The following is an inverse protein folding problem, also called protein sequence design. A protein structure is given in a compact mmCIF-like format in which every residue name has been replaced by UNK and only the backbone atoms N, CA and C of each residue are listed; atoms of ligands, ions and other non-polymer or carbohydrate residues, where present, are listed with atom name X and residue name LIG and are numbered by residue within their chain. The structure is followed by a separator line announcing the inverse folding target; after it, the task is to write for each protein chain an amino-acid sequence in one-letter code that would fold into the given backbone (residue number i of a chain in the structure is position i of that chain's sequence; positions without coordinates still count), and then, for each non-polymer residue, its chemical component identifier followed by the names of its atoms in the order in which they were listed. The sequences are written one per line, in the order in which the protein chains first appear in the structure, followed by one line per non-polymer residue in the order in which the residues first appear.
data_IF_230831796302
#
_entry.id   IF_230831796302
#
_cell.length_a   1.000
_cell.length_b   1.000
_cell.length_c   1.000
_cell.angle_alpha   90.00
_cell.angle_beta   90.00
_cell.angle_gamma   90.00
#
_symmetry.space_group_name_H-M   'P 1'
#
loop_
_entity.id
_entity.type
_entity.pdbx_description
1 polymer ?
#
# COMPACT_ATOMS: atom_id res chain seq x y z
N UNK A 1 -35.04 8.44 16.21
CA UNK A 1 -34.23 7.49 15.45
C UNK A 1 -33.41 8.08 14.67
N UNK A 2 -31.68 8.36 14.53
CA UNK A 2 -30.70 9.13 14.07
C UNK A 2 -31.06 8.39 12.67
N UNK A 3 -30.63 8.75 11.59
CA UNK A 3 -30.08 8.14 10.31
C UNK A 3 -29.23 7.13 10.68
N UNK A 4 -28.56 6.39 10.67
CA UNK A 4 -27.87 5.66 10.41
C UNK A 4 -26.40 6.07 9.53
N UNK A 5 -25.28 5.69 9.21
CA UNK A 5 -24.32 6.54 8.28
C UNK A 5 -24.05 5.41 6.95
N UNK A 6 -24.45 5.82 6.19
CA UNK A 6 -23.83 4.36 4.86
C UNK A 6 -22.67 3.75 4.74
N UNK A 7 -21.70 4.97 4.80
CA UNK A 7 -20.30 5.07 4.88
C UNK A 7 -19.70 5.43 5.66
N UNK A 8 -18.38 5.43 6.72
CA UNK A 8 -17.36 5.63 7.53
C UNK A 8 -16.17 5.30 6.65
N UNK A 9 -15.46 6.79 6.37
CA UNK A 9 -14.21 7.32 5.81
C UNK A 9 -13.35 6.32 7.27
N UNK A 10 -11.84 5.81 7.18
CA UNK A 10 -11.13 5.67 8.22
C UNK A 10 -9.63 6.39 7.69
N UNK A 11 -9.39 7.43 8.39
CA UNK A 11 -8.52 7.63 7.99
C UNK A 11 -7.72 8.04 9.30
N UNK A 12 -7.81 7.25 9.95
CA UNK A 12 -6.69 6.96 11.67
C UNK A 12 -5.17 6.62 11.56
N UNK A 13 -4.82 6.69 12.17
CA UNK A 13 -3.62 6.13 12.89
C UNK A 13 -3.70 4.63 12.56
N UNK A 14 -2.62 4.16 11.48
CA UNK A 14 -2.65 2.54 10.97
C UNK A 14 -2.97 1.66 12.33
N UNK A 15 -2.42 1.27 13.44
CA UNK A 15 -2.84 0.82 14.21
C UNK A 15 -4.04 0.29 14.90
N UNK A 16 -5.15 1.61 14.56
CA UNK A 16 -6.69 1.71 14.80
C UNK A 16 -7.19 1.28 13.88
N UNK A 17 -7.31 1.29 12.88
CA UNK A 17 -7.71 0.69 11.65
C UNK A 17 -8.57 -0.65 11.91
N UNK A 18 -7.96 -1.56 12.27
CA UNK A 18 -8.93 -3.02 12.50
C UNK A 18 -10.41 -2.39 13.46
N UNK A 19 -10.10 -2.01 14.71
CA UNK A 19 -11.08 -1.34 15.84
C UNK A 19 -11.90 -0.48 15.00
N UNK A 20 -11.63 0.36 14.24
CA UNK A 20 -12.46 1.40 13.12
C UNK A 20 -13.32 1.05 12.73
N UNK A 21 -12.43 -0.32 11.26
CA UNK A 21 -13.21 -0.94 10.71
C UNK A 21 -14.29 -1.60 11.29
N UNK A 22 -14.42 -2.42 12.30
CA UNK A 22 -14.90 -3.44 13.13
C UNK A 22 -15.82 -2.32 14.05
N UNK A 23 -15.74 -1.17 14.09
CA UNK A 23 -16.68 -0.64 14.86
C UNK A 23 -17.56 0.29 13.67
N UNK A 24 -17.49 0.28 11.90
CA UNK A 24 -18.04 0.87 11.36
C UNK A 24 -19.15 -0.37 10.67
N UNK A 25 -18.46 -1.47 10.16
CA UNK A 25 -19.29 -2.48 9.98
C UNK A 25 -20.38 -3.01 11.16
N UNK A 26 -20.22 -2.97 12.84
CA UNK A 26 -20.84 -2.62 13.75
C UNK A 26 -22.08 -2.00 13.67
N UNK A 27 -21.98 -1.03 13.31
CA UNK A 27 -23.00 0.37 13.96
C UNK A 27 -23.70 0.38 12.11
N UNK A 28 -23.55 -0.69 11.69
CA UNK A 28 -24.46 -1.02 10.15
C UNK A 28 -24.05 -0.01 9.12
N UNK A 29 -22.88 0.51 8.99
CA UNK A 29 -22.10 1.40 7.97
C UNK A 29 -21.22 0.34 6.97
N UNK A 30 -20.81 0.66 5.78
CA UNK A 30 -19.68 0.16 5.30
C UNK A 30 -18.35 0.94 5.70
N UNK A 31 -17.21 0.26 5.35
CA UNK A 31 -16.27 1.15 5.96
C UNK A 31 -15.08 1.00 4.53
N UNK A 32 -14.90 2.73 4.37
CA UNK A 32 -13.56 2.75 3.30
C UNK A 32 -12.25 3.18 4.56
N UNK A 33 -11.64 2.33 3.83
CA UNK A 33 -10.10 2.66 5.32
C UNK A 33 -8.96 2.99 4.12
N UNK A 34 -8.23 3.61 4.59
CA UNK A 34 -6.74 4.22 4.21
C UNK A 34 -5.86 3.05 4.56
N UNK A 35 -5.00 3.10 3.47
CA UNK A 35 -3.65 1.94 3.76
C UNK A 35 -2.75 2.30 5.07
N UNK A 36 -2.13 0.81 5.18
CA UNK A 36 -2.53 -0.01 4.88
C UNK A 36 -3.76 -0.24 5.84
N UNK A 37 -4.76 -1.35 4.92
CA UNK A 37 -5.76 -1.75 5.52
C UNK A 37 -5.74 -2.05 7.33
N UNK A 38 -4.80 -3.01 7.31
CA UNK A 38 -4.31 -3.33 9.06
C UNK A 38 -3.02 -3.65 8.76
N UNK A 39 -2.41 -3.65 10.01
CA UNK A 39 -1.58 -3.88 10.37
C UNK A 39 -0.92 -5.45 10.45
N UNK A 40 -1.81 -6.41 10.30
CA UNK A 40 -1.53 -7.77 11.16
C UNK A 40 -2.49 -8.52 10.02
N UNK A 41 -1.88 -9.15 8.84
CA UNK A 41 -2.77 -9.88 7.71
C UNK A 41 -3.45 -11.07 8.43
N UNK A 42 -3.48 -11.81 9.53
CA UNK A 42 -4.07 -12.41 9.83
C UNK A 42 -5.12 -11.90 10.44
N UNK A 43 -5.50 -10.59 10.54
CA UNK A 43 -6.55 -9.97 10.72
C UNK A 43 -7.92 -10.16 9.61
N UNK A 44 -7.50 -10.49 8.54
CA UNK A 44 -8.40 -9.92 7.36
C UNK A 44 -9.14 -11.30 7.67
N UNK A 45 -8.88 -12.30 7.73
CA UNK A 45 -10.31 -13.76 7.88
C UNK A 45 -11.20 -13.28 8.64
N UNK A 46 -10.97 -12.62 9.87
CA UNK A 46 -12.34 -12.33 10.78
C UNK A 46 -12.72 -11.12 10.13
N UNK A 47 -12.30 -10.15 9.72
CA UNK A 47 -12.90 -9.61 8.82
C UNK A 47 -14.04 -9.52 8.07
N UNK A 48 -13.44 -10.97 7.04
CA UNK A 48 -14.38 -11.21 6.35
C UNK A 48 -15.66 -12.18 6.86
N UNK A 49 -15.45 -12.36 7.55
CA UNK A 49 -16.23 -13.36 8.87
C UNK A 49 -17.08 -12.05 9.62
N UNK A 50 -16.65 -11.15 9.78
CA UNK A 50 -17.62 -9.86 10.03
C UNK A 50 -18.62 -9.20 8.88
N UNK A 51 -18.12 -8.85 7.95
CA UNK A 51 -18.55 -8.95 6.39
C UNK A 51 -20.10 -9.36 6.35
N UNK A 52 -19.62 -11.09 6.46
CA UNK A 52 -20.74 -11.69 5.74
C UNK A 52 -21.86 -11.86 7.49
N UNK A 53 -21.45 -11.37 8.97
CA UNK A 53 -22.49 -11.02 9.78
C UNK A 53 -22.91 -10.02 9.56
N UNK A 54 -22.59 -9.07 9.15
CA UNK A 54 -23.28 -7.78 9.09
C UNK A 54 -23.63 -7.33 7.79
N UNK A 55 -23.43 -7.94 6.99
CA UNK A 55 -23.85 -7.66 5.46
C UNK A 55 -23.21 -6.04 4.86
N UNK A 56 -21.81 -6.05 5.50
CA UNK A 56 -21.10 -4.86 5.26
C UNK A 56 -20.18 -4.87 4.32
N UNK A 57 -19.57 -3.85 3.69
CA UNK A 57 -18.12 -4.26 2.80
C UNK A 57 -17.25 -3.48 3.41
N UNK A 58 -16.20 -3.74 3.30
CA UNK A 58 -14.98 -2.94 3.83
C UNK A 58 -14.10 -2.97 2.28
N UNK A 59 -14.77 -1.48 2.31
CA UNK A 59 -12.93 -0.74 0.73
C UNK A 59 -11.70 -0.53 1.10
N UNK A 60 -10.83 -1.28 1.26
CA UNK A 60 -9.34 -0.50 0.90
C UNK A 60 -8.89 0.89 -0.38
N UNK A 61 -8.11 1.89 0.58
CA UNK A 61 -7.70 2.96 -0.68
C UNK A 61 -6.25 2.04 -1.25
N UNK A 62 -6.80 1.77 -2.27
CA UNK A 62 -5.89 0.89 -3.24
C UNK A 62 -5.25 2.23 -4.71
N UNK A 63 -5.14 3.45 -3.90
CA UNK A 63 -5.25 4.44 -5.26
C UNK A 63 -4.87 4.40 -6.37
N UNK A 64 -3.48 3.58 -6.07
CA UNK A 64 -1.87 3.77 -7.46
C UNK A 64 -2.68 2.88 -8.63
N UNK A 65 -3.60 1.74 -8.59
CA UNK A 65 -4.16 1.15 -9.26
C UNK A 65 -5.55 2.02 -10.07
N UNK A 66 -5.62 2.90 -10.00
CA UNK A 66 -6.53 3.66 -10.46
C UNK A 66 -5.50 5.33 -11.08
N UNK A 67 -4.50 5.23 -11.15
CA UNK A 67 -3.59 6.28 -11.90
C UNK A 67 -3.05 5.65 -13.53
N UNK A 68 -3.53 6.78 -14.65
CA UNK A 68 -3.75 6.13 -15.49
C UNK A 68 -2.66 5.71 -16.21
N UNK A 69 -1.23 6.31 -15.68
CA UNK A 69 0.05 5.71 -16.92
C UNK A 69 -0.08 4.43 -15.86
N UNK A 70 -0.31 4.12 -14.33
CA UNK A 70 -0.68 2.37 -14.25
C UNK A 70 -1.70 1.39 -15.06
N UNK A 71 -3.20 2.27 -15.16
CA UNK A 71 -3.50 1.98 -16.00
C UNK A 71 -3.09 0.94 -17.26
N UNK A 72 -2.32 2.10 -18.29
CA UNK A 72 -1.70 1.87 -19.38
C UNK A 72 -0.53 0.85 -19.57
N UNK A 73 0.16 1.24 -18.26
CA UNK A 73 1.19 -0.12 -18.47
C UNK A 73 0.65 -1.58 -18.37
N UNK A 74 -0.16 -1.68 -17.10
CA UNK A 74 -0.73 -2.54 -17.26
C UNK A 74 -1.24 -3.50 -18.87
N UNK A 75 -2.29 -2.55 -19.30
CA UNK A 75 -2.29 -2.44 -20.69
C UNK A 75 -1.60 -3.19 -21.89
N UNK A 76 -0.39 -2.56 -21.84
CA UNK A 76 0.59 -2.48 -22.77
C UNK A 76 1.77 -4.17 -21.94
N UNK A 77 1.77 -3.93 -21.00
CA UNK A 77 2.55 -5.03 -20.39
C UNK A 77 1.90 -6.29 -20.96
N UNK A 78 0.74 -6.92 -21.41
CA UNK A 78 0.24 -7.84 -22.07
C UNK A 78 0.95 -9.25 -21.46
N UNK A 79 0.80 -9.90 -21.83
CA UNK A 79 1.48 -11.64 -21.30
C UNK A 79 3.31 -11.70 -21.16
N UNK A 80 4.00 -10.31 -21.40
CA UNK A 80 5.23 -10.35 -21.15
C UNK A 80 5.92 -10.91 -19.45
N UNK A 81 6.81 -12.12 -19.40
CA UNK A 81 7.31 -11.97 -18.72
C UNK A 81 8.83 -11.80 -18.44
N UNK A 82 9.63 -12.05 -17.78
CA UNK A 82 10.71 -11.41 -16.96
C UNK A 82 11.05 -10.14 -17.21
N UNK A 83 9.89 -9.24 -16.81
CA UNK A 83 10.27 -7.90 -16.66
C UNK A 83 11.42 -7.43 -15.93
N UNK A 84 12.46 -6.15 -15.58
CA UNK A 84 12.71 -5.23 -14.49
C UNK A 84 11.76 -4.50 -14.57
N UNK A 85 12.44 -4.42 -12.67
CA UNK A 85 11.65 -3.22 -11.95
C UNK A 85 12.41 -2.32 -11.32
N UNK A 86 12.90 -1.60 -11.15
CA UNK A 86 13.76 -0.73 -10.49
C UNK A 86 12.50 0.31 -9.33
N UNK A 87 12.65 -0.08 -8.33
CA UNK A 87 11.65 1.12 -7.14
C UNK A 87 12.64 1.86 -6.67
N UNK A 88 12.91 2.79 -6.49
CA UNK A 88 13.40 3.82 -5.41
C UNK A 88 12.74 4.80 -4.71
N UNK A 89 12.06 4.86 -3.41
CA UNK A 89 11.18 6.00 -2.99
C UNK A 89 12.21 6.53 -1.94
N UNK A 90 13.04 7.91 -1.99
CA UNK A 90 13.32 8.48 -0.60
C UNK A 90 12.01 9.43 -0.60
N UNK A 91 12.06 9.43 1.19
CA UNK A 91 10.88 10.39 1.30
C UNK A 91 11.46 10.80 2.79
N UNK A 92 12.58 11.78 3.11
CA UNK A 92 12.95 12.70 4.15
C UNK A 92 11.52 13.23 5.25
N UNK A 93 12.28 12.38 6.42
CA UNK A 93 11.01 12.62 7.11
C UNK A 93 11.30 13.35 8.49
N UNK A 94 11.18 14.70 8.99
CA UNK A 94 12.12 15.50 10.16
C UNK A 94 12.21 14.45 11.24
N UNK A 95 12.21 15.02 12.41
CA UNK A 95 12.39 14.42 13.98
C UNK A 95 11.52 13.90 14.20
N UNK A 96 10.25 14.65 13.86
CA UNK A 96 8.82 14.60 14.36
C UNK A 96 8.39 13.22 14.10
N UNK A 97 8.81 12.24 13.13
CA UNK A 97 8.42 11.22 12.38
C UNK A 97 8.73 10.14 13.19
N UNK A 98 10.13 10.49 13.92
CA UNK A 98 10.54 9.23 14.79
C UNK A 98 9.95 9.14 16.37
N UNK A 99 9.48 10.48 16.22
CA UNK A 99 8.63 10.71 18.17
C UNK A 99 7.52 10.58 17.61
N UNK A 100 6.58 10.65 16.73
CA UNK A 100 4.75 10.24 16.52
C UNK A 100 5.01 8.80 16.37
N UNK A 101 3.87 8.27 16.06
CA UNK A 101 3.58 7.01 15.94
C UNK A 101 3.52 6.29 14.56
N UNK A 102 4.11 7.53 13.89
CA UNK A 102 4.62 6.90 12.22
C UNK A 102 5.83 6.61 12.21
N UNK A 103 7.10 6.80 13.01
CA UNK A 103 8.44 6.12 13.51
C UNK A 103 8.41 4.80 14.71
N UNK A 104 6.76 4.67 14.97
CA UNK A 104 7.01 3.51 16.07
C UNK A 104 6.66 2.38 14.98
N UNK A 105 7.50 0.85 15.31
CA UNK A 105 6.95 -0.24 14.39
C UNK A 105 5.77 -0.69 14.43
N UNK A 106 5.32 -0.45 15.62
CA UNK A 106 4.35 -1.83 16.27
C UNK A 106 3.34 -0.80 16.17
N UNK A 107 2.92 0.37 15.53
CA UNK A 107 1.97 1.24 15.33
C UNK A 107 1.61 1.64 14.00
N UNK A 108 3.08 1.84 13.54
CA UNK A 108 3.11 1.84 11.77
C UNK A 108 3.36 1.10 10.53
N UNK A 109 3.84 -0.42 11.18
CA UNK A 109 3.83 -1.11 10.67
C UNK A 109 5.15 -1.08 10.12
N UNK A 110 6.25 -0.18 10.63
CA UNK A 110 7.46 0.40 9.64
C UNK A 110 7.45 0.88 8.50
N UNK A 111 8.77 0.42 7.92
CA UNK A 111 8.65 1.86 6.25
C UNK A 111 7.79 1.19 5.41
N UNK A 112 8.19 -0.29 5.44
CA UNK A 112 7.58 -0.93 4.41
C UNK A 112 6.31 -1.53 4.03
N UNK A 113 5.57 -1.08 5.09
CA UNK A 113 4.53 -1.17 5.48
C UNK A 113 3.52 0.56 5.40
N UNK A 114 4.12 1.23 5.76
CA UNK A 114 3.75 3.34 6.13
C UNK A 114 4.26 3.64 4.96
N UNK A 115 5.24 3.54 3.97
CA UNK A 115 5.24 3.77 2.83
C UNK A 115 5.43 3.15 1.40
N UNK A 116 5.51 1.99 1.71
CA UNK A 116 5.70 1.24 0.23
C UNK A 116 5.07 0.08 0.27
N UNK A 117 3.51 0.31 0.88
CA UNK A 117 2.58 -0.64 0.79
C UNK A 117 1.84 -0.28 -0.46
N UNK A 118 1.86 0.66 -0.93
CA UNK A 118 1.08 1.46 -2.33
C UNK A 118 1.87 1.08 -3.11
N UNK A 119 3.09 0.56 -3.65
CA UNK A 119 4.35 0.41 -4.32
C UNK A 119 4.08 -0.84 -5.27
N UNK A 120 4.10 -2.10 -3.64
CA UNK A 120 3.91 -3.50 -3.49
C UNK A 120 2.66 -3.57 -4.01
N UNK A 121 1.68 -3.09 -3.74
CA UNK A 121 0.58 -3.40 -3.85
C UNK A 121 0.32 -3.24 -5.79
N UNK A 122 0.71 -2.24 -6.30
CA UNK A 122 0.73 -1.72 -7.87
C UNK A 122 1.29 -3.00 -8.20
N UNK A 123 2.61 -3.54 -7.37
CA UNK A 123 3.66 -4.24 -8.26
C UNK A 123 3.28 -5.50 -8.28
N UNK A 124 2.21 -5.77 -7.43
CA UNK A 124 1.54 -6.99 -7.36
C UNK A 124 0.25 -7.37 -8.24
N UNK A 125 -0.23 -6.26 -8.46
CA UNK A 125 -1.48 -6.37 -9.22
C UNK A 125 -1.30 -6.13 -11.18
N UNK A 126 0.82 -5.69 -11.34
CA UNK A 126 0.99 -5.14 -12.72
C UNK A 126 1.67 -6.61 -13.16
N UNK A 127 2.16 -7.15 -11.99
CA UNK A 127 2.71 -8.77 -12.40
C UNK A 127 2.82 -9.86 -11.84
N UNK A 128 1.73 -9.91 -10.83
CA UNK A 128 1.25 -11.00 -10.44
C UNK A 128 1.69 -11.17 -8.78
N UNK A 129 1.88 -12.62 -8.43
CA UNK A 129 1.86 -13.32 -7.20
C UNK A 129 3.52 -13.42 -6.87
N UNK A 130 4.08 -13.28 -5.62
CA UNK A 130 5.41 -13.62 -5.19
C UNK A 130 5.74 -14.92 -5.15
N UNK A 131 6.77 -15.14 -6.34
CA UNK A 131 7.83 -16.38 -6.01
C UNK A 131 8.63 -16.48 -5.27
N UNK A 132 9.29 -15.19 -4.82
CA UNK A 132 10.25 -15.07 -3.74
C UNK A 132 10.52 -13.74 -3.34
N UNK A 133 11.05 -13.83 -2.20
CA UNK A 133 11.19 -12.06 -1.35
C UNK A 133 12.63 -12.24 -0.82
N UNK A 134 12.98 -11.41 -0.61
CA UNK A 134 14.58 -11.30 -0.18
C UNK A 134 14.90 -9.92 0.29
N UNK A 135 15.34 -9.67 1.66
CA UNK A 135 15.60 -8.15 2.14
C UNK A 135 16.95 -8.18 2.41
N UNK A 136 17.50 -7.47 2.07
CA UNK A 136 19.10 -7.21 1.85
C UNK A 136 19.39 -6.15 2.95
N UNK A 137 18.44 -5.52 2.94
CA UNK A 137 18.61 -4.59 4.05
C UNK A 137 17.36 -3.69 5.00
N UNK A 138 17.54 -3.76 6.24
CA UNK A 138 16.29 -3.39 6.89
C UNK A 138 16.90 -2.32 8.30
N UNK A 139 16.37 -1.17 8.58
CA UNK A 139 16.59 -0.16 9.82
C UNK A 139 15.27 0.48 9.53
N UNK A 140 15.37 1.39 10.89
CA UNK A 140 14.41 2.22 11.28
C UNK A 140 14.37 3.53 10.16
N UNK A 141 15.00 3.90 9.40
CA UNK A 141 15.57 4.70 8.36
C UNK A 141 14.93 4.37 7.12
N UNK A 142 15.64 2.91 6.49
CA UNK A 142 15.53 2.82 5.39
C UNK A 142 15.50 1.32 5.36
N UNK A 143 14.68 0.69 4.33
CA UNK A 143 14.70 -0.83 3.64
C UNK A 143 15.16 -1.34 2.44
N UNK A 144 15.33 -2.28 1.68
CA UNK A 144 15.63 -2.61 0.31
C UNK A 144 15.59 -4.18 0.53
N UNK A 145 15.88 -4.25 -1.17
CA UNK A 145 15.80 -5.74 -1.44
C UNK A 145 15.06 -6.16 -2.58
N UNK A 146 15.10 -7.67 -3.19
CA UNK A 146 14.47 -7.95 -3.79
C UNK A 146 13.27 -8.68 -4.12
N UNK A 147 12.42 -9.11 -5.03
CA UNK A 147 11.10 -9.29 -5.16
C UNK A 147 11.06 -10.02 -6.75
N UNK A 148 10.67 -11.36 -6.51
CA UNK A 148 10.68 -12.22 -7.38
C UNK A 148 8.96 -12.63 -7.75
N UNK A 149 8.39 -12.11 -8.93
CA UNK A 149 6.95 -12.08 -8.89
C UNK A 149 6.66 -12.75 -9.96
N UNK A 150 5.55 -13.32 -10.70
CA UNK A 150 5.07 -14.34 -11.67
C UNK A 150 5.80 -13.73 -12.90
N UNK A 151 5.54 -12.20 -13.22
CA UNK A 151 6.11 -11.75 -14.15
C UNK A 151 7.33 -10.44 -14.17
N UNK A 152 7.86 -10.54 -12.82
CA UNK A 152 8.86 -9.75 -13.00
C UNK A 152 9.54 -9.64 -11.63
N UNK A 153 11.27 -8.80 -12.10
CA UNK A 153 12.07 -8.98 -11.02
C UNK A 153 12.23 -7.90 -10.66
N UNK A 154 12.02 -7.48 -9.01
CA UNK A 154 12.14 -6.02 -8.76
C UNK A 154 12.88 -6.19 -7.83
N UNK A 155 14.37 -4.62 -7.83
CA UNK A 155 14.61 -4.24 -7.01
C UNK A 155 14.21 -2.81 -6.29
N UNK A 156 13.66 -3.28 -4.98
CA UNK A 156 13.21 -2.12 -4.49
C UNK A 156 13.77 -1.28 -3.49
N UNK A 157 13.97 0.13 -3.07
CA UNK A 157 14.68 0.26 -2.37
C UNK A 157 13.83 1.67 -1.37
N UNK A 158 13.66 1.97 -0.18
CA UNK A 158 12.81 3.35 0.64
C UNK A 158 13.50 2.87 1.75
N UNK A 159 13.28 5.07 1.60
CA UNK A 159 14.55 5.23 2.81
C UNK A 159 13.10 6.76 3.37
N UNK A 160 13.35 7.10 4.50
CA UNK A 160 13.13 8.62 5.18
C UNK A 160 13.85 9.17 5.79
N UNK A 161 15.49 9.09 5.51
CA UNK A 161 16.33 9.47 5.59
C UNK A 161 16.82 9.99 4.64
N UNK A 162 17.42 11.49 4.96
CA UNK A 162 17.30 12.43 3.76
C UNK A 162 18.62 12.01 2.69
N UNK A 163 19.31 11.44 3.53
CA UNK A 163 21.23 11.55 3.30
C UNK A 163 21.07 10.38 1.84
N UNK A 164 20.20 9.67 1.98
CA UNK A 164 19.73 8.65 0.55
C UNK A 164 19.05 9.32 -0.26
N UNK A 165 19.17 11.07 -0.50
CA UNK A 165 18.71 11.74 -1.64
C UNK A 165 19.58 12.28 -2.84
N UNK A 166 19.57 11.68 -3.80
CA UNK A 166 20.42 12.02 -5.27
C UNK A 166 21.11 13.58 -5.53
N UNK A 167 20.40 14.32 -4.39
CA UNK A 167 20.75 15.53 -4.79
C UNK A 167 20.35 16.58 -3.31
N UNK A 168 21.01 17.32 -2.57
CA UNK A 168 21.08 17.81 -1.15
C UNK A 168 19.69 18.91 -1.31
N UNK A 169 19.54 19.47 -2.41
CA UNK A 169 18.58 20.13 -2.53
C UNK A 169 16.77 19.39 -2.88
N UNK A 170 16.70 18.22 -3.13
CA UNK A 170 15.71 17.31 -3.25
C UNK A 170 14.87 17.59 -1.78
N UNK A 171 13.79 17.39 -2.05
CA UNK A 171 12.50 17.37 -0.66
C UNK A 171 12.02 16.15 -0.44
N UNK A 172 12.04 15.06 -1.94
CA UNK A 172 12.00 13.76 -2.19
C UNK A 172 12.45 12.99 -3.39
N UNK A 173 12.60 12.08 -3.61
CA UNK A 173 13.08 11.33 -4.71
C UNK A 173 11.99 9.75 -4.91
N UNK A 174 11.85 9.95 -5.94
CA UNK A 174 10.40 8.69 -6.67
C UNK A 174 10.81 7.93 -7.84
N UNK A 175 11.46 6.62 -7.99
CA UNK A 175 11.45 6.61 -9.38
C UNK A 175 10.91 4.94 -9.66
N UNK A 176 10.18 5.01 -10.48
CA UNK A 176 9.88 3.23 -10.87
C UNK A 176 10.62 2.96 -12.14
N UNK A 177 11.05 2.08 -12.58
CA UNK A 177 11.24 2.02 -14.05
C UNK A 177 11.16 0.68 -14.60
N UNK A 178 10.74 0.34 -15.17
CA UNK A 178 10.17 -1.14 -16.16
C UNK A 178 10.93 -1.31 -17.53
N UNK A 179 11.88 -2.23 -17.09
CA UNK A 179 12.65 -2.68 -18.42
C UNK A 179 13.49 -1.11 -19.08
N UNK A 180 13.80 -0.85 -18.16
CA UNK A 180 15.01 0.83 -17.94
C UNK A 180 14.21 2.18 -18.42
N UNK A 181 12.48 1.76 -18.90
CA UNK A 181 11.85 3.05 -19.25
C UNK A 181 11.30 3.31 -17.61
N UNK A 182 10.59 4.45 -17.45
CA UNK A 182 10.48 5.43 -16.30
C UNK A 182 9.09 5.44 -16.18
N UNK A 183 8.24 5.01 -15.14
CA UNK A 183 7.11 5.43 -15.10
C UNK A 183 6.63 6.63 -14.66
N UNK A 184 6.03 7.44 -15.46
CA UNK A 184 5.56 9.64 -14.90
C UNK A 184 4.34 8.85 -13.92
N UNK A 185 5.18 9.57 -13.26
CA UNK A 185 4.31 10.41 -11.77
C UNK A 185 3.87 11.63 -11.48
N UNK A 186 4.49 12.31 -12.31
CA UNK A 186 4.52 13.64 -12.05
C UNK A 186 2.87 14.52 -12.02
N UNK A 187 2.05 13.73 -13.15
CA UNK A 187 0.57 14.36 -13.08
C UNK A 187 -0.50 13.23 -12.47
N UNK A 188 -1.02 13.43 -11.67
CA UNK A 188 -2.34 12.11 -11.67
C UNK A 188 -2.91 12.12 -9.93
N UNK A 189 -2.05 12.03 -9.45
CA UNK A 189 -2.43 12.20 -8.00
C UNK A 189 -3.64 12.53 -6.94
N UNK A 190 -3.36 13.59 -7.52
CA UNK A 190 -4.71 15.07 -7.08
C UNK A 190 -6.06 14.28 -6.88
N UNK A 191 -6.49 13.52 -7.42
CA UNK A 191 -8.11 12.71 -7.87
C UNK A 191 -8.21 11.72 -7.65
N UNK A 192 -6.74 10.57 -7.30
CA UNK A 192 -6.77 9.53 -7.19
C UNK A 192 -7.56 9.02 -5.72
N UNK A 193 -7.74 9.47 -4.84
CA UNK A 193 -8.86 9.52 -3.40
C UNK A 193 -10.40 9.81 -4.29
N UNK A 194 -10.69 10.82 -4.69
CA UNK A 194 -11.99 11.15 -5.31
C UNK A 194 -12.09 10.19 -5.88
N UNK A 195 -11.20 9.76 -7.24
CA UNK A 195 -11.74 8.57 -8.08
C UNK A 195 -12.09 7.28 -7.21
N UNK A 196 -11.09 6.71 -5.74
CA UNK A 196 -11.52 5.76 -5.33
C UNK A 196 -12.79 5.82 -4.76
N UNK A 197 -13.19 7.07 -4.44
CA UNK A 197 -14.07 7.39 -3.46
C UNK A 197 -15.80 6.74 -4.82
N UNK A 198 -15.43 7.23 -5.66
CA UNK A 198 -16.40 7.19 -7.36
C UNK A 198 -16.65 5.52 -7.42
N UNK A 199 -15.58 4.77 -7.28
CA UNK A 199 -15.42 3.68 -7.68
C UNK A 199 -16.49 2.89 -6.92
N UNK A 200 -16.35 3.06 -5.73
CA UNK A 200 -16.42 2.59 -4.33
C UNK A 200 -18.25 3.09 -4.32
N UNK A 201 -18.77 4.21 -4.31
CA UNK A 201 -19.88 4.09 -4.69
C UNK A 201 -20.75 3.72 -6.22
N UNK A 202 -20.17 3.25 -7.15
CA UNK A 202 -20.47 2.77 -8.26
C UNK A 202 -20.35 1.61 -7.89
N UNK A 203 -19.99 0.44 -6.93
CA UNK A 203 -19.87 -0.63 -6.67
C UNK A 203 -18.69 -1.71 -7.23
N UNK A 204 -17.67 -0.46 -7.81
CA UNK A 204 -16.54 -1.10 -8.03
C UNK A 204 -15.07 -0.74 -7.15
N UNK A 205 -15.38 -0.74 -5.96
CA UNK A 205 -14.36 -0.57 -5.02
C UNK A 205 -13.82 -1.52 -4.97
N UNK A 206 -12.31 -2.20 -4.47
CA UNK A 206 -11.69 -2.89 -4.42
C UNK A 206 -12.01 -3.39 -3.09
N UNK A 207 -11.94 -5.00 -2.79
CA UNK A 207 -11.96 -5.98 -1.85
C UNK A 207 -10.83 -6.26 -0.61
N UNK A 208 -10.95 -6.96 0.44
CA UNK A 208 -10.16 -7.07 1.05
C UNK A 208 -9.04 -8.36 0.63
N UNK A 209 -9.48 -9.31 -0.36
CA UNK A 209 -9.00 -10.28 -1.29
C UNK A 209 -8.12 -9.32 -2.00
N UNK A 210 -8.43 -8.01 -2.42
CA UNK A 210 -7.29 -7.17 -3.28
C UNK A 210 -6.02 -6.66 -2.37
N UNK A 211 -6.02 -6.69 -1.08
CA UNK A 211 -5.36 -5.88 -0.14
C UNK A 211 -4.28 -6.75 0.34
N UNK A 212 -4.82 -7.92 0.44
CA UNK A 212 -3.87 -8.52 1.44
C UNK A 212 -2.32 -9.91 0.40
N UNK A 213 -2.63 -9.41 -0.30
CA UNK A 213 -1.20 -9.75 -0.87
C UNK A 213 -0.06 -8.79 -0.51
N UNK A 214 -0.29 -7.47 -0.49
CA UNK A 214 0.48 -6.08 -0.29
C UNK A 214 0.74 -6.91 1.40
N UNK A 215 -0.21 -6.75 1.87
CA UNK A 215 -0.23 -6.95 3.58
C UNK A 215 0.99 -8.41 3.66
N UNK A 216 0.39 -8.92 3.71
CA UNK A 216 1.45 -10.41 3.78
C UNK A 216 2.52 -10.36 3.24
N UNK A 217 2.98 -9.36 1.97
CA UNK A 217 4.43 -9.49 1.85
C UNK A 217 5.00 -7.83 2.75
N UNK A 218 4.41 -6.97 3.26
CA UNK A 218 5.23 -5.69 3.90
C UNK A 218 5.48 -6.54 5.51
N UNK A 219 4.07 -7.41 6.08
CA UNK A 219 4.44 -7.90 7.12
C UNK A 219 5.68 -9.09 7.45
N UNK A 220 5.56 -9.46 5.92
CA UNK A 220 7.10 -10.56 5.74
C UNK A 220 8.46 -9.69 5.85
N UNK A 221 8.65 -8.52 5.03
CA UNK A 221 9.38 -7.34 4.98
C UNK A 221 9.69 -7.07 6.60
N UNK A 222 8.83 -6.73 7.66
CA UNK A 222 8.77 -6.13 8.60
C UNK A 222 9.14 -6.88 9.46
N UNK A 223 9.01 -8.31 9.63
CA UNK A 223 9.31 -9.52 10.47
C UNK A 223 10.68 -10.12 9.85
N UNK A 224 11.45 -10.07 8.85
CA UNK A 224 12.43 -10.34 8.30
C UNK A 224 13.44 -10.73 9.34
N UNK A 225 14.18 -11.30 9.34
CA UNK A 225 15.21 -11.42 10.62
C UNK A 225 16.37 -11.24 9.83
N UNK A 226 17.47 -11.05 9.96
CA UNK A 226 18.68 -10.55 9.78
C UNK A 226 19.53 -11.89 9.80
#
# INVERSE_FOLDING_TARGET
MGKGLDYISIASPNYLHDAHIRFALKNGSHAICEKPLVLNPYSISSLEELQVETGKNIYPILQLRLHQSIIDLKENLGKKKNNKVELKYVTPRGKWYHYSWKGDDVKSGGIATNIGIHFFDMLLWLFGDIKNNYVSHHSNYSTSGYLELERANVDWSLSVDERDLPHDDWKAFRTIKVNGDEIDFSDGFSDLHTKSYEEILNGNGFTLEDAKPALDLVHKIRNYKT
#
